data_IF_311932459624
#
_entry.id   IF_311932459624
#
_cell.length_a   1.000
_cell.length_b   1.000
_cell.length_c   1.000
_cell.angle_alpha   90.00
_cell.angle_beta   90.00
_cell.angle_gamma   90.00
#
_symmetry.space_group_name_H-M   'P 1'
#
loop_
_entity.id
_entity.type
_entity.pdbx_description
1 polymer ?
#
# COMPACT_ATOMS: atom_id res chain seq x y z
N UNK A 1 4.29 9.16 31.24
CA UNK A 1 5.28 9.71 30.36
C UNK A 1 5.49 9.33 29.14
N UNK A 2 5.29 10.14 28.52
CA UNK A 2 5.30 10.09 26.94
C UNK A 2 6.44 10.03 26.06
N UNK A 3 7.24 9.39 25.51
CA UNK A 3 8.34 9.29 25.32
C UNK A 3 8.07 10.52 23.90
N UNK A 4 7.76 11.76 23.82
CA UNK A 4 8.39 12.30 22.57
C UNK A 4 9.54 12.14 22.38
N UNK A 5 9.32 11.16 20.91
CA UNK A 5 10.33 10.96 20.62
C UNK A 5 10.23 12.06 19.36
N UNK A 6 10.62 13.05 19.53
CA UNK A 6 11.08 14.44 18.84
C UNK A 6 12.19 14.04 17.37
N UNK A 7 11.25 13.74 16.28
CA UNK A 7 12.66 13.19 15.21
C UNK A 7 13.44 14.04 14.84
N UNK A 8 14.18 14.68 15.37
CA UNK A 8 14.91 15.99 15.08
C UNK A 8 16.36 15.45 14.71
N UNK A 9 16.41 13.98 14.21
CA UNK A 9 17.84 13.55 13.11
C UNK A 9 17.68 12.58 12.81
N UNK A 10 17.37 12.28 11.50
CA UNK A 10 17.10 11.79 10.47
C UNK A 10 18.48 11.74 10.10
N UNK A 11 18.77 10.59 9.11
CA UNK A 11 20.22 10.40 8.49
C UNK A 11 19.79 9.74 7.39
N UNK A 12 20.17 10.49 6.22
CA UNK A 12 19.89 9.40 4.81
C UNK A 12 20.11 8.28 5.23
N UNK A 13 19.41 7.58 4.65
CA UNK A 13 19.59 5.90 4.37
C UNK A 13 18.74 4.90 4.87
N UNK A 14 19.00 3.38 4.88
CA UNK A 14 17.98 2.79 5.81
C UNK A 14 17.72 2.86 7.32
N UNK A 15 16.73 2.66 7.52
CA UNK A 15 16.65 2.81 9.32
C UNK A 15 15.33 0.84 8.97
N UNK A 16 16.35 0.29 9.48
CA UNK A 16 16.17 -1.60 10.02
C UNK A 16 15.31 -1.33 11.30
N UNK A 17 14.30 -2.10 11.45
CA UNK A 17 13.19 -2.71 12.35
C UNK A 17 12.49 -1.76 12.92
N UNK A 18 12.57 -0.16 11.93
CA UNK A 18 11.39 0.99 12.32
C UNK A 18 10.10 0.39 12.30
N UNK A 19 9.40 0.10 13.82
CA UNK A 19 7.58 0.09 13.31
C UNK A 19 7.10 0.53 12.22
N UNK A 20 6.13 -0.25 11.67
CA UNK A 20 5.46 0.66 10.74
C UNK A 20 4.31 1.68 11.78
N UNK A 21 4.05 1.75 13.13
CA UNK A 21 3.17 2.97 14.01
C UNK A 21 4.28 3.95 13.99
N UNK A 22 5.59 3.57 14.43
CA UNK A 22 6.81 4.73 14.30
C UNK A 22 7.11 5.36 13.17
N UNK A 23 7.07 4.40 12.01
CA UNK A 23 7.17 4.70 10.69
C UNK A 23 5.84 6.41 10.10
N UNK A 24 4.98 5.53 10.34
CA UNK A 24 3.87 6.50 10.18
C UNK A 24 4.00 7.92 10.79
N UNK A 25 3.87 7.27 12.47
CA UNK A 25 3.98 9.20 13.03
C UNK A 25 5.32 9.97 12.51
N UNK A 26 6.50 9.54 11.78
CA UNK A 26 7.49 10.35 11.59
C UNK A 26 7.14 11.09 10.91
N UNK A 27 7.56 12.56 11.14
CA UNK A 27 7.77 14.03 10.57
C UNK A 27 8.32 13.93 9.28
N UNK A 28 8.01 13.17 8.08
CA UNK A 28 8.48 13.04 6.72
C UNK A 28 7.72 12.91 5.67
N UNK A 29 7.27 13.32 4.69
CA UNK A 29 6.45 13.41 3.54
C UNK A 29 6.69 11.68 2.79
N UNK A 30 5.19 11.07 2.89
CA UNK A 30 5.38 9.57 1.87
C UNK A 30 4.65 10.09 0.84
N UNK A 31 5.30 8.76 0.15
CA UNK A 31 4.10 9.45 -1.58
C UNK A 31 2.69 8.95 -1.33
N UNK A 32 1.95 8.35 0.02
CA UNK A 32 0.63 8.49 0.15
C UNK A 32 0.43 9.87 0.33
N UNK A 33 1.00 11.34 0.77
CA UNK A 33 0.77 12.38 1.32
C UNK A 33 0.40 12.98 0.12
N UNK A 34 1.46 12.72 -0.74
CA UNK A 34 1.26 13.34 -1.97
C UNK A 34 0.56 12.87 -3.09
N UNK A 35 -0.30 11.43 -3.08
CA UNK A 35 -0.95 11.50 -4.22
C UNK A 35 -2.66 11.72 -3.10
N UNK A 36 -2.63 12.32 -1.51
CA UNK A 36 -3.78 12.57 -1.21
C UNK A 36 -3.62 14.01 -1.24
N UNK A 37 -2.38 14.71 -1.82
CA UNK A 37 -2.22 16.01 -2.08
C UNK A 37 -2.75 16.52 -3.51
N UNK A 38 -2.96 15.57 -4.21
CA UNK A 38 -4.10 15.86 -5.33
C UNK A 38 -5.36 15.67 -5.43
N UNK A 39 -6.09 15.06 -4.38
CA UNK A 39 -6.98 15.39 -3.87
C UNK A 39 -7.71 17.02 -3.61
N UNK A 40 -6.73 16.52 -2.21
CA UNK A 40 -6.40 18.39 -1.65
C UNK A 40 -5.15 18.63 -0.30
N UNK A 41 -5.10 19.63 -0.08
CA UNK A 41 -4.07 20.04 0.74
C UNK A 41 -4.81 19.95 1.74
N UNK A 42 -5.85 20.18 2.25
CA UNK A 42 -6.53 20.23 3.45
C UNK A 42 -6.87 18.06 3.71
N UNK A 43 -6.81 17.74 2.79
CA UNK A 43 -7.20 16.46 2.96
C UNK A 43 -5.96 15.27 2.80
N UNK A 44 -4.78 15.61 2.35
CA UNK A 44 -3.40 15.05 2.86
C UNK A 44 -2.97 15.50 4.43
N UNK A 45 -3.89 17.02 4.70
CA UNK A 45 -3.63 17.03 6.34
C UNK A 45 -4.30 16.32 7.10
N UNK A 46 -5.13 16.21 7.24
CA UNK A 46 -6.35 15.91 7.77
C UNK A 46 -6.78 14.51 7.49
N UNK A 47 -6.09 13.23 6.87
CA UNK A 47 -6.50 11.79 6.89
C UNK A 47 -5.84 11.39 7.63
N UNK A 48 -6.62 10.86 8.09
CA UNK A 48 -6.47 9.79 9.20
C UNK A 48 -5.92 8.35 8.57
N UNK A 49 -5.09 7.43 9.07
CA UNK A 49 -4.94 6.23 8.99
C UNK A 49 -6.39 5.56 9.46
N UNK A 50 -7.09 4.81 8.66
CA UNK A 50 -8.31 3.80 9.01
C UNK A 50 -7.77 2.21 8.22
N UNK A 51 -7.62 1.29 9.60
CA UNK A 51 -7.88 0.13 8.94
C UNK A 51 -8.81 -0.64 7.66
N UNK A 52 -9.18 -1.44 7.20
CA UNK A 52 -10.62 -1.86 6.68
C UNK A 52 -10.20 -3.71 6.48
N UNK A 53 -11.38 -4.10 5.64
CA UNK A 53 -11.10 -5.70 5.94
C UNK A 53 -10.32 -6.42 4.75
N UNK A 54 -10.40 -4.90 3.18
CA UNK A 54 -9.47 -5.01 2.30
C UNK A 54 -7.98 -5.07 2.67
N UNK A 55 -7.71 -4.08 3.91
CA UNK A 55 -6.00 -3.67 3.83
C UNK A 55 -5.70 -4.52 5.03
N UNK A 56 -6.28 -4.97 5.83
CA UNK A 56 -5.86 -6.32 6.82
C UNK A 56 -5.78 -7.57 5.88
N UNK A 57 -6.14 -7.90 4.80
CA UNK A 57 -6.03 -8.84 3.98
C UNK A 57 -5.05 -8.72 3.04
N UNK A 58 -4.73 -7.18 2.56
CA UNK A 58 -3.40 -6.87 1.63
C UNK A 58 -2.39 -7.04 3.01
N UNK A 59 -2.43 -6.90 4.35
CA UNK A 59 -0.92 -7.03 5.14
C UNK A 59 -0.91 -8.63 5.41
N UNK A 60 -1.76 -9.02 5.18
CA UNK A 60 -1.90 -10.99 5.43
C UNK A 60 -1.20 -11.07 4.23
N UNK A 61 -1.51 -10.63 3.22
CA UNK A 61 -1.03 -11.11 1.85
C UNK A 61 0.43 -10.45 2.06
N UNK A 62 0.88 -9.40 2.01
CA UNK A 62 2.65 -9.03 2.31
C UNK A 62 3.44 -9.85 3.38
N UNK A 63 2.53 -10.53 4.40
CA UNK A 63 3.49 -11.65 5.35
C UNK A 63 3.26 -12.27 4.55
N UNK A 64 2.52 -13.04 3.56
CA UNK A 64 2.34 -14.12 3.17
C UNK A 64 3.71 -14.49 2.12
N UNK A 65 3.75 -13.61 1.74
CA UNK A 65 4.95 -12.98 0.20
C UNK A 65 5.99 -12.80 1.29
N UNK A 66 6.37 -11.95 1.83
CA UNK A 66 7.47 -10.82 2.32
C UNK A 66 7.77 -11.64 3.11
N UNK A 67 7.20 -12.50 3.88
CA UNK A 67 7.59 -13.41 5.19
C UNK A 67 6.73 -14.73 5.30
N UNK A 68 7.49 -15.46 4.61
CA UNK A 68 6.98 -16.55 4.54
C UNK A 68 6.54 -17.79 5.86
N UNK A 69 7.90 -17.44 6.28
CA UNK A 69 7.85 -18.19 7.36
C UNK A 69 6.89 -17.50 8.79
N UNK A 70 6.20 -16.62 8.96
CA UNK A 70 5.86 -15.57 9.69
C UNK A 70 4.52 -15.57 9.92
N UNK A 71 3.73 -16.70 8.94
CA UNK A 71 2.14 -16.65 8.26
C UNK A 71 1.26 -17.19 9.62
N UNK A 72 2.49 -17.98 9.62
CA UNK A 72 1.12 -19.60 10.69
C UNK A 72 2.10 -18.77 12.60
N UNK A 73 3.04 -18.13 12.44
CA UNK A 73 3.42 -16.93 13.68
C UNK A 73 2.31 -16.00 13.82
N UNK A 74 2.55 -15.23 12.90
CA UNK A 74 1.76 -14.16 12.78
C UNK A 74 0.20 -14.38 13.20
N UNK A 75 -0.29 -14.86 12.52
CA UNK A 75 -2.05 -15.57 12.37
C UNK A 75 -2.80 -17.05 12.61
N UNK A 76 -3.64 -16.85 13.45
CA UNK A 76 -4.41 -17.74 13.37
C UNK A 76 -5.55 -18.42 12.80
N UNK A 77 -5.90 -18.85 12.55
CA UNK A 77 -7.46 -19.85 12.19
C UNK A 77 -8.48 -19.14 12.91
N UNK A 78 -9.35 -18.75 12.81
CA UNK A 78 -10.43 -18.68 13.74
C UNK A 78 -10.92 -19.70 14.51
N UNK A 79 -11.67 -19.50 15.63
CA UNK A 79 -12.54 -20.24 16.57
C UNK A 79 -13.14 -21.86 15.10
N UNK A 80 -13.39 -22.99 14.88
CA UNK A 80 -14.07 -23.35 14.49
C UNK A 80 -15.16 -24.05 14.70
N UNK A 81 -16.18 -23.71 14.17
CA UNK A 81 -17.65 -23.83 14.59
C UNK A 81 -18.44 -25.13 14.99
N UNK A 82 -19.05 -25.52 15.98
CA UNK A 82 -19.48 -26.36 17.19
C UNK A 82 -20.34 -27.19 15.38
N UNK A 83 -20.39 -28.29 15.37
CA UNK A 83 -21.28 -29.25 14.67
C UNK A 83 -23.10 -28.65 14.69
N UNK A 84 -22.92 -28.24 16.31
CA UNK A 84 -24.28 -27.86 16.81
C UNK A 84 -25.10 -26.75 16.20
N UNK A 85 -24.22 -26.26 15.73
CA UNK A 85 -24.60 -24.14 15.88
C UNK A 85 -25.23 -23.87 14.84
N UNK A 86 -25.80 -22.73 14.51
CA UNK A 86 -26.13 -21.90 13.00
C UNK A 86 -25.16 -21.27 12.36
N UNK A 87 -24.87 -21.74 11.28
CA UNK A 87 -23.42 -21.03 10.69
C UNK A 87 -23.80 -19.56 10.70
N UNK A 88 -25.30 -19.17 10.05
CA UNK A 88 -25.50 -17.63 10.23
C UNK A 88 -25.08 -16.89 10.96
N UNK A 89 -25.19 -17.47 12.42
CA UNK A 89 -25.10 -16.94 13.98
C UNK A 89 -23.35 -16.49 14.52
N UNK A 90 -23.01 -18.04 13.91
CA UNK A 90 -21.58 -18.43 15.01
C UNK A 90 -20.68 -17.10 15.20
N UNK A 91 -20.45 -16.77 14.41
CA UNK A 91 -19.28 -14.91 13.97
C UNK A 91 -20.15 -14.31 15.40
N UNK A 92 -21.22 -14.73 16.01
CA UNK A 92 -21.91 -13.36 16.56
C UNK A 92 -21.98 -13.92 17.82
N UNK A 93 -21.65 -15.06 18.24
CA UNK A 93 -22.24 -15.41 19.58
C UNK A 93 -20.70 -15.28 20.38
N UNK A 94 -21.00 -15.50 21.91
CA UNK A 94 -20.07 -15.38 22.78
C UNK A 94 -18.78 -16.02 22.62
N UNK A 95 -19.38 -17.43 22.55
CA UNK A 95 -18.07 -18.41 22.14
C UNK A 95 -16.71 -17.93 21.60
N UNK A 96 -17.48 -17.25 20.24
CA UNK A 96 -16.36 -17.35 19.05
C UNK A 96 -15.89 -16.36 19.73
N UNK A 97 -16.56 -14.67 19.79
CA UNK A 97 -15.68 -13.93 20.34
C UNK A 97 -14.57 -13.76 21.34
N UNK A 98 -14.70 -14.55 22.29
CA UNK A 98 -14.20 -14.80 23.50
C UNK A 98 -12.81 -15.88 22.90
N UNK A 99 -13.71 -16.99 22.04
CA UNK A 99 -11.97 -17.65 21.21
C UNK A 99 -11.19 -16.50 20.61
N UNK A 100 -11.43 -15.67 19.35
CA UNK A 100 -10.97 -14.90 18.60
C UNK A 100 -9.91 -13.87 19.62
N UNK A 101 -10.97 -13.78 20.46
CA UNK A 101 -10.42 -12.55 21.26
C UNK A 101 -8.96 -13.49 22.25
N UNK A 102 -9.37 -14.45 22.42
CA UNK A 102 -7.67 -15.78 23.14
C UNK A 102 -6.97 -15.88 22.14
N UNK A 103 -6.91 -15.82 21.08
CA UNK A 103 -6.10 -16.32 19.82
C UNK A 103 -5.44 -14.90 19.35
N UNK A 104 -5.94 -13.46 19.76
CA UNK A 104 -5.73 -12.57 19.14
C UNK A 104 -4.55 -12.03 20.41
N UNK A 105 -4.01 -12.49 21.80
CA UNK A 105 -4.27 -12.46 23.01
C UNK A 105 -2.62 -12.88 22.97
N UNK A 106 -2.59 -14.41 22.02
CA UNK A 106 -1.78 -14.94 21.87
C UNK A 106 0.05 -13.92 21.80
N UNK A 107 1.11 -14.15 22.07
CA UNK A 107 2.35 -13.70 21.78
C UNK A 107 2.72 -13.27 19.94
N UNK A 108 2.82 -12.33 19.57
CA UNK A 108 2.96 -12.25 18.11
C UNK A 108 1.93 -12.37 17.30
N UNK A 109 0.78 -12.57 17.89
CA UNK A 109 -0.24 -12.84 16.72
C UNK A 109 -1.06 -11.33 16.42
N UNK A 110 -0.83 -10.98 14.95
CA UNK A 110 -1.19 -9.48 14.65
C UNK A 110 -2.74 -10.13 13.97
N UNK A 111 -3.42 -11.11 14.02
CA UNK A 111 -4.85 -11.45 13.18
C UNK A 111 -5.53 -12.67 13.00
N UNK A 112 -6.33 -13.00 13.27
CA UNK A 112 -7.27 -14.25 13.32
C UNK A 112 -8.38 -14.05 11.77
N UNK A 113 -7.74 -15.31 11.24
CA UNK A 113 -8.20 -15.16 9.84
C UNK A 113 -9.46 -16.44 9.85
N UNK A 114 -10.49 -16.29 8.96
CA UNK A 114 -10.94 -17.36 8.32
C UNK A 114 -10.72 -18.75 7.57
N UNK A 115 -10.82 -19.78 8.11
CA UNK A 115 -10.03 -21.22 6.96
C UNK A 115 -9.78 -20.96 5.66
N UNK A 116 -10.60 -20.33 5.35
CA UNK A 116 -10.79 -19.86 3.26
C UNK A 116 -9.38 -19.20 3.28
N UNK A 117 -9.34 -18.02 4.33
CA UNK A 117 -8.67 -16.84 3.91
C UNK A 117 -7.41 -17.40 4.66
N UNK A 118 -6.49 -18.04 5.50
CA UNK A 118 -5.50 -18.91 5.41
C UNK A 118 -5.17 -19.95 4.28
N UNK A 119 -6.27 -20.76 3.53
CA UNK A 119 -5.74 -21.15 2.75
C UNK A 119 -5.62 -20.48 1.40
N UNK A 120 -6.18 -19.96 1.16
CA UNK A 120 -5.94 -18.65 0.31
C UNK A 120 -4.58 -18.38 0.19
N UNK A 121 -3.78 -17.62 1.48
CA UNK A 121 -2.80 -17.31 1.32
C UNK A 121 -1.44 -18.21 1.52
N UNK A 122 -1.94 -19.14 1.60
CA UNK A 122 -1.05 -20.82 1.45
C UNK A 122 -0.97 -20.78 -0.21
N UNK A 123 -2.01 -21.13 -1.22
CA UNK A 123 -1.73 -20.68 -2.29
C UNK A 123 -1.10 -19.61 -3.13
N UNK A 124 -1.23 -18.08 -2.63
CA UNK A 124 -0.55 -17.43 -2.47
C UNK A 124 1.02 -17.49 -2.39
N UNK A 125 0.92 -18.05 -1.35
CA UNK A 125 2.52 -18.40 -1.04
C UNK A 125 3.48 -19.10 -2.02
N UNK A 126 2.29 -20.43 -2.68
CA UNK A 126 2.58 -21.36 -3.60
C UNK A 126 2.67 -20.50 -4.69
N UNK A 127 1.92 -20.00 -5.40
CA UNK A 127 1.93 -19.16 -7.01
C UNK A 127 2.85 -18.59 -6.73
N UNK A 128 3.42 -17.28 -5.98
CA UNK A 128 4.47 -16.76 -5.84
C UNK A 128 5.70 -17.76 -6.21
N UNK A 129 6.04 -18.87 -5.47
CA UNK A 129 7.23 -19.52 -5.38
C UNK A 129 7.12 -20.48 -6.78
N UNK A 130 6.15 -20.48 -7.49
CA UNK A 130 5.92 -21.22 -8.80
C UNK A 130 6.08 -20.24 -9.86
N UNK A 131 5.55 -19.14 -9.33
CA UNK A 131 5.74 -17.77 -10.57
C UNK A 131 7.51 -17.52 -10.79
N UNK A 132 8.37 -18.20 -11.95
CA UNK A 132 9.88 -18.04 -12.46
C UNK A 132 10.48 -16.51 -12.09
N UNK A 133 9.52 -15.41 -11.81
CA UNK A 133 10.26 -14.08 -11.16
C UNK A 133 9.75 -13.86 -9.62
N UNK A 134 8.51 -14.54 -9.19
CA UNK A 134 8.55 -14.54 -7.78
C UNK A 134 9.69 -15.11 -7.12
N UNK A 135 10.00 -16.51 -7.96
CA UNK A 135 10.79 -17.69 -7.18
C UNK A 135 12.00 -16.89 -7.13
N UNK A 136 12.84 -16.29 -8.13
CA UNK A 136 14.04 -15.73 -8.45
C UNK A 136 13.96 -14.31 -7.55
N UNK A 137 13.19 -13.60 -6.72
CA UNK A 137 13.39 -12.51 -6.00
C UNK A 137 13.81 -13.34 -4.60
N UNK A 138 12.98 -14.17 -4.53
CA UNK A 138 13.40 -15.11 -3.27
C UNK A 138 14.82 -15.69 -2.89
N UNK A 139 15.14 -16.06 -3.87
CA UNK A 139 16.52 -16.59 -4.17
C UNK A 139 17.93 -15.38 -3.55
N UNK A 140 17.35 -14.02 -4.82
CA UNK A 140 18.16 -13.03 -4.49
C UNK A 140 18.76 -12.48 -2.64
N UNK A 141 17.79 -12.66 -2.46
CA UNK A 141 17.39 -12.32 -1.03
C UNK A 141 17.06 -10.42 -1.39
N UNK A 142 17.66 -9.75 -0.29
CA UNK A 142 17.13 -8.20 -0.05
C UNK A 142 16.70 -7.69 1.09
N UNK A 143 16.08 -6.69 1.46
CA UNK A 143 15.86 -5.98 2.33
C UNK A 143 14.13 -6.05 2.38
N UNK A 144 13.47 -6.56 3.49
CA UNK A 144 12.15 -6.24 3.45
C UNK A 144 11.59 -5.12 4.30
N UNK A 145 10.76 -4.66 3.78
CA UNK A 145 10.30 -3.75 4.84
C UNK A 145 11.19 -2.60 5.60
N UNK A 146 11.59 -2.06 4.73
CA UNK A 146 13.05 -1.58 4.95
C UNK A 146 12.39 -0.03 4.82
N UNK A 147 12.71 0.75 6.20
CA UNK A 147 11.84 2.21 6.04
C UNK A 147 13.17 2.94 5.65
N UNK A 148 13.38 3.89 4.58
CA UNK A 148 14.31 4.78 4.03
C UNK A 148 13.66 6.03 4.18
N UNK A 149 15.17 6.72 4.83
CA UNK A 149 14.61 8.68 5.12
C UNK A 149 15.66 8.99 4.07
N UNK A 150 15.24 10.15 3.19
CA UNK A 150 16.19 10.97 2.74
C UNK A 150 15.60 12.58 2.68
N UNK A 151 16.40 13.64 3.21
CA UNK A 151 16.79 15.10 2.94
C UNK A 151 16.56 15.41 1.44
N UNK A 152 15.68 16.41 1.52
CA UNK A 152 15.48 16.91 0.29
C UNK A 152 15.74 18.52 0.08
N UNK A 153 16.75 18.56 -0.31
CA UNK A 153 17.13 20.02 -0.46
C UNK A 153 16.62 21.21 -1.28
N UNK A 154 16.09 21.00 -2.09
CA UNK A 154 15.07 21.56 -3.43
C UNK A 154 13.87 21.81 -2.34
N UNK A 155 13.34 21.22 -1.74
CA UNK A 155 11.63 21.16 -1.15
C UNK A 155 11.79 21.44 0.41
N UNK A 156 13.27 21.24 0.79
CA UNK A 156 13.48 21.30 1.83
C UNK A 156 12.03 20.43 3.51
N UNK A 157 12.40 19.50 2.60
CA UNK A 157 11.30 18.44 3.40
C UNK A 157 12.23 17.14 3.63
N UNK A 158 11.94 16.57 4.54
CA UNK A 158 12.00 14.73 5.07
C UNK A 158 11.35 14.05 3.85
N UNK A 159 12.14 13.39 3.06
CA UNK A 159 11.02 12.34 2.30
C UNK A 159 11.19 10.87 3.19
N UNK A 160 10.36 10.04 3.42
CA UNK A 160 10.06 8.51 3.14
C UNK A 160 9.46 7.49 2.46
N UNK A 161 10.31 6.42 2.73
CA UNK A 161 9.35 5.36 1.79
C UNK A 161 9.64 4.15 2.59
N UNK A 162 8.91 3.04 2.24
CA UNK A 162 9.11 1.73 2.96
C UNK A 162 8.81 0.95 1.57
N UNK A 163 9.98 0.34 1.00
CA UNK A 163 9.65 -0.93 -0.12
C UNK A 163 9.37 -1.71 0.72
N UNK A 164 8.40 -2.72 0.02
CA UNK A 164 8.10 -3.90 -0.10
C UNK A 164 9.29 -4.83 0.15
N UNK A 165 9.89 -4.94 -0.51
CA UNK A 165 10.88 -5.51 -0.86
C UNK A 165 11.95 -4.67 -2.11
N UNK A 166 13.32 -4.63 -1.59
CA UNK A 166 14.16 -3.56 -1.69
C UNK A 166 15.53 -4.78 -1.72
N UNK A 167 16.13 -4.57 -3.82
CA UNK A 167 17.20 -5.41 -3.92
C UNK A 167 18.62 -4.44 -4.53
N UNK A 168 19.30 -4.17 -3.49
CA UNK A 168 19.84 -2.89 -3.40
C UNK A 168 21.19 -3.53 -4.70
N UNK A 169 21.31 -4.72 -4.51
CA UNK A 169 22.46 -5.62 -5.65
C UNK A 169 22.24 -5.31 -7.24
N UNK A 170 21.11 -5.32 -7.22
CA UNK A 170 20.11 -5.14 -8.41
C UNK A 170 19.83 -3.56 -9.32
N UNK A 171 19.10 -2.86 -8.07
CA UNK A 171 18.55 -1.70 -8.08
C UNK A 171 16.95 -2.15 -8.21
N UNK A 172 16.41 -3.01 -8.01
CA UNK A 172 15.30 -3.18 -8.30
C UNK A 172 14.25 -2.90 -7.22
N UNK A 173 13.27 -2.57 -6.78
CA UNK A 173 12.16 -2.01 -6.11
C UNK A 173 11.00 -2.91 -6.40
N UNK A 174 10.12 -3.74 -5.50
CA UNK A 174 8.97 -4.83 -5.46
C UNK A 174 8.16 -3.54 -4.59
N UNK A 175 7.03 -3.82 -5.61
CA UNK A 175 5.81 -3.49 -4.42
C UNK A 175 4.66 -4.31 -4.80
N UNK A 176 4.18 -4.99 -4.02
CA UNK A 176 3.16 -6.19 -3.70
C UNK A 176 1.92 -5.32 -3.81
N UNK A 177 1.46 -6.02 -4.61
CA UNK A 177 -0.20 -5.75 -5.56
C UNK A 177 -1.03 -6.76 -5.16
N UNK A 178 -2.43 -6.32 -4.59
CA UNK A 178 -3.37 -7.13 -4.78
C UNK A 178 -4.29 -6.65 -5.47
N UNK A 179 -5.38 -7.06 -6.50
CA UNK A 179 -5.97 -6.67 -7.14
C UNK A 179 -6.84 -7.56 -7.55
N UNK A 180 -7.97 -7.22 -8.11
CA UNK A 180 -9.05 -8.15 -8.87
C UNK A 180 -8.76 -8.21 -10.38
N UNK A 181 -8.04 -8.08 -10.72
CA UNK A 181 -7.59 -8.25 -12.54
C UNK A 181 -6.33 -7.92 -12.70
N UNK A 182 -5.19 -8.94 -12.52
CA UNK A 182 -3.63 -8.84 -12.94
C UNK A 182 -3.74 -8.55 -14.52
N UNK A 183 -4.41 -8.71 -15.50
CA UNK A 183 -4.89 -8.51 -16.73
C UNK A 183 -3.81 -7.12 -16.95
N UNK A 184 -2.95 -7.03 -18.10
CA UNK A 184 -2.33 -5.50 -18.32
C UNK A 184 -2.75 -4.34 -18.57
N UNK A 185 -3.70 -4.68 -19.04
CA UNK A 185 -5.04 -3.45 -19.61
C UNK A 185 -5.48 -2.79 -18.16
N UNK A 186 -6.04 -3.62 -17.81
CA UNK A 186 -6.56 -3.27 -16.20
C UNK A 186 -5.70 -3.15 -15.18
N UNK A 187 -4.77 -3.60 -15.11
CA UNK A 187 -4.13 -3.07 -13.81
C UNK A 187 -3.22 -1.71 -14.46
N UNK A 188 -2.86 -1.49 -15.86
CA UNK A 188 -2.57 -0.22 -16.34
C UNK A 188 -3.61 0.76 -15.65
N UNK A 189 -4.51 0.44 -16.09
CA UNK A 189 -6.09 1.36 -15.67
C UNK A 189 -5.82 1.59 -13.86
N UNK A 190 -5.81 0.80 -13.44
CA UNK A 190 -5.51 0.66 -11.81
C UNK A 190 -4.17 1.51 -11.10
N UNK A 191 -2.50 1.32 -12.07
CA UNK A 191 -2.22 2.36 -11.85
C UNK A 191 -2.00 3.58 -12.07
N UNK A 192 -3.03 4.28 -12.94
CA UNK A 192 -3.46 5.40 -13.05
C UNK A 192 -4.61 5.73 -12.37
N UNK A 193 -5.48 4.90 -11.98
CA UNK A 193 -6.39 5.48 -10.62
C UNK A 193 -6.07 5.87 -9.27
N UNK A 194 -5.06 4.69 -9.02
CA UNK A 194 -3.95 4.70 -7.91
C UNK A 194 -3.23 5.58 -7.68
N UNK A 195 -2.67 6.26 -8.34
CA UNK A 195 -1.13 7.01 -8.88
C UNK A 195 -0.05 6.16 -8.39
N UNK A 196 -0.04 4.70 -8.89
CA UNK A 196 0.96 3.94 -8.55
C UNK A 196 2.43 4.35 -9.27
N UNK A 197 2.11 5.17 -10.88
CA UNK A 197 3.06 5.65 -11.54
C UNK A 197 3.81 6.89 -10.30
N UNK A 198 3.14 7.68 -9.80
CA UNK A 198 3.58 8.94 -8.59
C UNK A 198 4.42 7.83 -7.51
N UNK A 199 3.91 6.57 -7.14
CA UNK A 199 5.02 6.17 -6.05
C UNK A 199 5.75 5.50 -6.61
N UNK A 200 5.91 5.32 -7.62
CA UNK A 200 7.32 4.13 -8.61
C UNK A 200 8.46 5.48 -8.38
N UNK A 201 7.62 6.31 -9.35
CA UNK A 201 8.45 7.49 -9.72
C UNK A 201 9.47 8.45 -7.95
N UNK A 202 8.11 8.46 -7.24
CA UNK A 202 9.16 8.92 -5.79
C UNK A 202 10.14 7.75 -4.84
N UNK A 203 9.92 6.60 -5.44
CA UNK A 203 10.43 5.61 -4.57
C UNK A 203 11.98 5.35 -5.60
N UNK A 204 11.95 5.09 -6.19
CA UNK A 204 12.85 5.27 -7.49
C UNK A 204 13.83 6.74 -6.73
N UNK A 205 13.79 7.89 -7.25
CA UNK A 205 14.26 8.68 -6.75
C UNK A 205 14.56 9.07 -5.33
N UNK A 206 13.62 8.57 -4.74
CA UNK A 206 14.29 8.77 -2.87
C UNK A 206 15.20 8.20 -1.99
N UNK A 207 14.97 6.67 -3.05
CA UNK A 207 16.10 5.71 -2.82
C UNK A 207 17.44 5.80 -3.61
N UNK A 208 17.45 6.32 -4.62
CA UNK A 208 18.92 6.72 -5.34
C UNK A 208 19.34 7.59 -4.73
N UNK A 209 18.46 8.73 -4.31
CA UNK A 209 18.82 10.01 -3.16
C UNK A 209 19.71 9.54 -1.57
N UNK A 210 19.09 8.92 -1.42
CA UNK A 210 19.19 8.12 0.21
C UNK A 210 20.48 7.44 -0.15
N UNK A 211 20.63 6.42 -1.19
CA UNK A 211 21.65 5.25 -0.48
C UNK A 211 22.71 5.59 -1.90
N UNK A 212 22.57 6.69 -2.19
CA UNK A 212 23.88 7.06 -3.33
C UNK A 212 24.02 6.11 -4.43
N UNK A 213 22.57 5.52 -5.02
CA UNK A 213 23.16 4.26 -5.89
C UNK A 213 21.82 4.30 -6.70
N UNK A 214 21.90 4.12 -7.94
CA UNK A 214 21.14 4.27 -8.67
C UNK A 214 19.78 2.83 -8.99
N UNK A 215 18.68 3.22 -8.71
CA UNK A 215 17.41 2.35 -8.65
C UNK A 215 16.71 2.49 -9.61
N UNK A 216 16.48 2.01 -10.78
CA UNK A 216 15.64 2.21 -11.99
C UNK A 216 14.57 0.93 -12.30
N UNK A 217 14.08 0.01 -11.43
CA UNK A 217 13.23 -0.93 -11.53
C UNK A 217 12.88 -0.76 -10.31
N UNK A 218 11.40 -0.39 -11.14
CA UNK A 218 10.24 -0.38 -9.72
C UNK A 218 9.45 -1.56 -10.57
N UNK A 219 9.22 -2.84 -9.62
CA UNK A 219 8.37 -3.76 -9.81
C UNK A 219 6.81 -4.11 -9.32
N UNK A 220 6.18 -4.35 -9.65
CA UNK A 220 4.61 -4.37 -9.60
C UNK A 220 4.88 -6.41 -9.28
N UNK A 221 4.82 -6.55 -8.41
CA UNK A 221 4.11 -8.04 -7.83
C UNK A 221 2.78 -8.17 -7.72
N UNK A 222 1.82 -8.50 -8.54
CA UNK A 222 0.37 -8.29 -8.74
C UNK A 222 -0.11 -9.89 -8.26
N UNK A 223 -0.87 -9.87 -7.15
CA UNK A 223 -1.59 -11.05 -7.34
C UNK A 223 -2.61 -10.92 -7.15
N UNK A 224 -3.88 -11.82 -7.78
CA UNK A 224 -5.14 -11.77 -7.50
C UNK A 224 -5.72 -12.18 -6.32
N UNK A 225 -6.80 -11.60 -6.03
CA UNK A 225 -7.52 -11.60 -4.97
C UNK A 225 -8.38 -12.68 -4.86
N UNK A 226 -8.73 -13.21 -5.95
CA UNK A 226 -9.67 -14.42 -6.30
C UNK A 226 -8.68 -15.76 -6.38
N UNK A 227 -9.46 -16.60 -6.26
CA UNK A 227 -9.07 -17.90 -6.67
C UNK A 227 -8.72 -17.85 -8.03
N UNK A 228 -7.62 -18.06 -9.00
CA UNK A 228 -6.51 -18.87 -7.95
C UNK A 228 -5.16 -18.45 -7.90
N UNK A 229 -5.51 -16.95 -7.83
CA UNK A 229 -4.46 -16.60 -7.16
C UNK A 229 -3.60 -16.17 -7.88
N UNK A 230 -3.81 -15.74 -9.82
CA UNK A 230 -2.61 -16.11 -10.76
C UNK A 230 -1.79 -14.05 -9.94
N UNK A 231 -0.42 -14.42 -10.40
CA UNK A 231 0.50 -13.89 -10.07
C UNK A 231 1.26 -13.02 -11.71
N UNK A 232 0.98 -11.57 -11.50
CA UNK A 232 1.71 -11.62 -12.89
C UNK A 232 2.74 -10.33 -12.23
N UNK A 233 3.81 -9.75 -13.06
CA UNK A 233 4.66 -8.45 -12.99
C UNK A 233 4.82 -7.86 -14.08
N UNK A 234 5.07 -6.66 -13.58
CA UNK A 234 4.81 -5.40 -14.33
C UNK A 234 5.79 -4.69 -14.16
N UNK A 235 6.44 -3.75 -15.24
CA UNK A 235 6.96 -2.56 -14.81
C UNK A 235 6.54 -1.37 -15.37
N UNK A 236 6.60 0.29 -15.00
CA UNK A 236 6.21 1.03 -15.86
C UNK A 236 7.51 1.34 -17.03
N UNK A 237 6.31 1.49 -18.01
CA UNK A 237 7.76 2.43 -19.08
C UNK A 237 8.50 4.15 -18.83
N UNK A 238 9.42 5.00 -19.07
CA UNK A 238 10.28 5.74 -18.92
C UNK A 238 9.06 7.10 -18.69
N UNK A 239 7.86 7.18 -20.05
CA UNK A 239 6.84 7.92 -20.37
C UNK A 239 6.55 8.00 -18.66
N UNK A 240 5.81 6.83 -18.34
CA UNK A 240 5.20 6.63 -17.24
C UNK A 240 5.49 7.18 -15.78
N UNK A 241 6.76 6.88 -15.76
CA UNK A 241 7.56 7.42 -14.90
C UNK A 241 8.00 8.75 -14.39
N UNK A 242 8.38 9.22 -15.87
CA UNK A 242 8.66 10.21 -15.99
C UNK A 242 7.16 11.54 -15.68
N UNK A 243 5.73 10.96 -16.10
CA UNK A 243 4.38 11.27 -15.70
C UNK A 243 4.51 11.52 -13.89
N UNK A 244 4.93 10.13 -13.35
CA UNK A 244 5.42 10.31 -11.69
C UNK A 244 5.65 11.15 -11.10
N UNK A 245 7.06 11.41 -11.66
CA UNK A 245 7.87 12.57 -11.60
C UNK A 245 7.50 13.64 -11.41
N UNK A 246 6.89 14.14 -12.50
CA UNK A 246 6.36 15.64 -12.61
C UNK A 246 5.05 15.81 -11.57
N UNK A 247 4.73 14.79 -11.01
CA UNK A 247 3.20 14.67 -10.52
C UNK A 247 3.94 15.01 -8.93
N UNK A 248 4.76 14.15 -9.07
CA UNK A 248 5.44 13.97 -7.24
C UNK A 248 5.74 15.52 -6.92
N UNK A 249 6.55 15.76 -8.02
CA UNK A 249 7.57 17.22 -7.73
C UNK A 249 6.24 18.46 -7.12
N UNK A 250 5.37 18.29 -8.31
CA UNK A 250 4.50 19.24 -8.24
C UNK A 250 3.67 19.20 -6.78
N UNK A 251 2.96 18.14 -6.09
CA UNK A 251 2.50 17.83 -5.17
C UNK A 251 3.67 18.59 -3.87
N UNK A 252 4.79 18.21 -4.09
CA UNK A 252 5.86 18.46 -3.12
C UNK A 252 5.82 20.22 -3.03
N UNK A 253 6.39 20.73 -4.03
CA UNK A 253 5.99 21.93 -3.91
C UNK A 253 5.08 22.89 -3.38
N UNK A 254 3.61 22.46 -3.70
CA UNK A 254 2.47 22.36 -3.03
C UNK A 254 2.59 22.01 -1.26
N UNK A 255 3.01 21.04 -0.82
CA UNK A 255 3.03 20.73 0.29
C UNK A 255 3.82 21.18 0.80
N UNK A 256 5.04 21.81 0.35
CA UNK A 256 6.25 23.02 1.20
C UNK A 256 5.37 24.49 0.82
N UNK A 257 4.76 24.98 0.47
CA UNK A 257 3.85 25.96 0.20
C UNK A 257 3.25 25.94 1.51
N UNK A 258 2.20 24.73 1.87
CA UNK A 258 1.27 24.56 2.93
C UNK A 258 2.08 24.96 3.95
N UNK A 259 3.04 24.20 4.05
CA UNK A 259 4.13 23.93 5.15
C UNK A 259 4.43 25.20 5.93
N UNK A 260 4.64 26.51 4.99
CA UNK A 260 5.31 27.52 4.49
C UNK A 260 4.48 28.70 5.19
N UNK A 261 2.90 28.37 4.36
CA UNK A 261 2.20 29.51 4.86
C UNK A 261 0.98 29.28 6.18
N UNK A 262 1.11 28.19 6.51
CA UNK A 262 -0.10 27.14 7.43
C UNK A 262 -1.08 26.76 6.82
N UNK A 263 -1.50 27.56 5.68
CA UNK A 263 -2.68 27.28 4.78
C UNK A 263 -2.68 26.11 3.97
N UNK A 264 -4.10 25.30 3.95
CA UNK A 264 -4.59 24.08 3.40
C UNK A 264 -5.76 24.23 3.15
N UNK A 265 -5.18 24.35 2.06
CA UNK A 265 -6.64 24.76 0.80
C UNK A 265 -7.71 23.21 0.76
N UNK A 266 -9.22 23.33 0.68
CA UNK A 266 -9.54 22.35 0.28
C UNK A 266 -10.95 22.66 0.07
N UNK A 267 -11.92 22.20 -1.34
CA UNK A 267 -13.12 22.27 -1.32
C UNK A 267 -13.36 23.87 -1.80
N UNK A 268 -14.42 24.05 -2.58
CA UNK A 268 -14.83 25.53 -3.22
C UNK A 268 -15.75 26.12 -2.23
N UNK A 269 -15.54 27.48 -1.89
CA UNK A 269 -16.33 28.64 -1.47
C UNK A 269 -17.85 29.00 -2.31
N UNK A 270 -17.40 28.50 -3.61
CA UNK A 270 -18.11 28.97 -4.60
C UNK A 270 -19.35 27.72 -4.45
N UNK A 271 -20.27 28.36 -5.22
CA UNK A 271 -21.69 27.39 -5.50
C UNK A 271 -21.39 27.60 -6.84
N UNK A 272 -21.35 25.77 -7.47
CA UNK A 272 -20.66 25.38 -8.93
C UNK A 272 -22.02 24.82 -9.42
N UNK A 273 -22.34 25.02 -10.57
CA UNK A 273 -23.05 24.02 -11.39
C UNK A 273 -22.56 22.86 -11.73
N UNK A 274 -22.67 21.74 -11.58
CA UNK A 274 -22.11 20.62 -12.43
C UNK A 274 -23.12 19.49 -13.47
N UNK A 275 -22.17 19.67 -14.59
CA UNK A 275 -23.04 18.60 -15.32
C UNK A 275 -22.97 16.95 -15.19
N UNK A 276 -23.02 16.05 -15.39
CA UNK A 276 -23.01 14.38 -15.17
C UNK A 276 -22.05 14.10 -16.04
N UNK A 277 -21.35 13.53 -16.50
CA UNK A 277 -20.54 12.54 -17.51
C UNK A 277 -21.39 12.52 -18.70
N UNK A 278 -21.00 12.62 -19.56
CA UNK A 278 -22.05 12.01 -20.68
C UNK A 278 -22.28 10.75 -20.64
N UNK A 279 -21.78 9.85 -20.27
CA UNK A 279 -21.99 8.16 -20.16
C UNK A 279 -23.94 8.08 -19.43
N UNK A 280 -23.48 9.02 -18.10
CA UNK A 280 -25.16 8.87 -17.58
C UNK A 280 -26.32 9.85 -17.97
N UNK A 281 -25.93 10.77 -19.33
CA UNK A 281 -26.93 11.73 -19.60
C UNK A 281 -27.47 10.91 -21.10
N UNK A 282 -28.52 10.14 -20.19
CA UNK A 282 -29.56 9.28 -21.09
C UNK A 282 -31.19 9.74 -21.88
N UNK A 283 -31.65 10.56 -20.67
CA UNK A 283 -33.21 10.74 -21.01
C UNK A 283 -33.15 11.13 -22.86
N UNK A 284 -32.45 11.24 -23.60
CA UNK A 284 -32.75 11.16 -24.75
C UNK A 284 -32.71 9.76 -25.78
N UNK A 285 -32.21 8.62 -24.77
CA UNK A 285 -31.60 7.03 -25.86
C UNK A 285 -33.28 6.56 -25.58
N UNK A 286 -34.50 6.98 -24.64
CA UNK A 286 -35.55 6.09 -24.35
C UNK A 286 -36.66 6.47 -25.35
N UNK A 287 -36.44 7.56 -26.50
CA UNK A 287 -37.51 7.50 -27.50
C UNK A 287 -37.70 6.24 -28.39
N UNK A 288 -37.42 5.24 -28.42
CA UNK A 288 -37.24 4.84 -29.80
C UNK A 288 -37.68 3.16 -29.42
N UNK A 289 -38.72 3.09 -28.74
CA UNK A 289 -39.69 2.04 -28.07
C UNK A 289 -40.71 2.11 -27.58
N UNK A 290 -41.27 2.46 -27.57
CA UNK A 290 -42.75 3.14 -26.93
C UNK A 290 -44.02 2.80 -28.28
#
# INVERSE_FOLDING_TARGET
>A
MEIEVQPTKWANGIVEDLSMDLYRRTAAVAASDLKNMQRSPAFARMRSHSTSPAKEWGTAVHTAILEPNMLDARYRVEPQQPDDNDAKVWRATKLYKEGAAALMAEPGVEGVLSADDMESLRWIQQRVKENAIGAQLHEIGGIREGSVFCHDDEFRVWRKVRPDWLIPQTGVVIDVKTGADHRPRQFARACHAYGYHLSAAYYLDTLTAALDQSFDHYVFLVVNSDAPHEVATYTLDADSIEQGRHEYRRALAHWRECEETGRWPGGSSKIEELRLPEYAINFHKLEENF
#
